data_IF_099653202865
#
_entry.id   IF_099653202865
#
_cell.length_a   1.000
_cell.length_b   1.000
_cell.length_c   1.000
_cell.angle_alpha   90.00
_cell.angle_beta   90.00
_cell.angle_gamma   90.00
#
_symmetry.space_group_name_H-M   'P 1'
#
loop_
_entity.id
_entity.type
_entity.pdbx_description
1 polymer ?
#
# COMPACT_ATOMS: atom_id res chain seq x y z
N UNK A 1 -18.93 0.20 -6.84
CA UNK A 1 -18.95 -1.15 -6.57
C UNK A 1 -19.20 -2.09 -7.06
N UNK A 2 -19.07 -2.81 -8.22
CA UNK A 2 -20.10 -4.07 -9.06
C UNK A 2 -20.40 -5.34 -8.40
N UNK A 3 -21.04 -6.13 -8.45
CA UNK A 3 -21.25 -7.36 -7.96
C UNK A 3 -20.01 -8.59 -7.52
N UNK A 4 -19.35 -8.28 -8.94
CA UNK A 4 -18.25 -9.21 -9.63
C UNK A 4 -17.12 -8.53 -8.87
N UNK A 5 -17.07 -6.74 -8.77
CA UNK A 5 -15.78 -6.73 -7.67
C UNK A 5 -16.16 -6.81 -5.83
N UNK A 6 -17.42 -7.15 -5.87
CA UNK A 6 -17.63 -7.45 -4.30
C UNK A 6 -17.11 -8.83 -4.22
N UNK A 7 -17.57 -9.71 -4.92
CA UNK A 7 -17.28 -11.20 -4.76
C UNK A 7 -15.60 -11.36 -4.69
N UNK A 8 -15.29 -10.19 -5.68
CA UNK A 8 -13.70 -10.58 -6.10
C UNK A 8 -12.33 -9.80 -4.57
N UNK A 9 -13.27 -9.17 -3.78
CA UNK A 9 -12.73 -8.26 -2.58
C UNK A 9 -12.99 -9.52 -1.47
N UNK A 10 -14.19 -10.05 -1.26
CA UNK A 10 -14.67 -11.07 -0.83
C UNK A 10 -13.95 -12.11 -0.55
N UNK A 11 -13.73 -12.84 -1.78
CA UNK A 11 -12.31 -13.58 -1.88
C UNK A 11 -11.02 -13.56 -1.19
N UNK A 12 -10.42 -12.29 -1.89
CA UNK A 12 -9.55 -11.58 -1.49
C UNK A 12 -9.14 -11.43 0.32
N UNK A 13 -10.14 -11.39 0.80
CA UNK A 13 -10.36 -11.33 2.58
C UNK A 13 -10.11 -12.48 2.77
N UNK A 14 -10.82 -13.58 2.10
CA UNK A 14 -10.91 -15.03 2.57
C UNK A 14 -9.21 -15.94 2.38
N UNK A 15 -8.71 -15.88 1.25
CA UNK A 15 -7.58 -16.24 0.93
C UNK A 15 -6.42 -15.66 0.65
N UNK A 16 -6.43 -14.26 0.17
CA UNK A 16 -4.85 -13.78 -0.15
C UNK A 16 -4.29 -13.51 1.34
N UNK A 17 -2.55 -14.16 0.61
CA UNK A 17 -1.65 -14.42 2.18
C UNK A 17 -1.39 -13.43 2.33
N UNK A 18 -1.36 -12.33 2.27
CA UNK A 18 -0.79 -10.89 2.87
C UNK A 18 -2.30 -10.25 3.80
N UNK A 19 -1.87 -10.07 4.86
CA UNK A 19 -3.18 -9.67 5.72
C UNK A 19 -2.89 -8.12 5.85
N UNK A 20 -2.30 -6.96 5.17
CA UNK A 20 -2.29 -5.62 4.73
C UNK A 20 -3.48 -5.94 3.65
N UNK A 21 -3.09 -6.68 2.56
CA UNK A 21 -3.91 -6.61 1.73
C UNK A 21 -5.64 -6.89 2.00
N UNK A 22 -5.88 -8.23 2.48
CA UNK A 22 -6.88 -8.81 3.59
C UNK A 22 -7.71 -7.27 3.39
N UNK A 23 -6.81 -6.77 4.71
CA UNK A 23 -7.34 -5.37 5.77
C UNK A 23 -7.76 -4.36 4.64
N UNK A 24 -7.07 -3.92 3.46
CA UNK A 24 -6.96 -3.00 2.26
C UNK A 24 -8.48 -3.38 1.74
N UNK A 25 -8.84 -4.37 1.76
CA UNK A 25 -10.18 -4.63 0.70
C UNK A 25 -10.93 -5.20 1.85
N UNK A 26 -11.18 -5.19 2.77
CA UNK A 26 -11.92 -5.48 3.90
C UNK A 26 -12.44 -3.83 4.07
N UNK A 27 -11.12 -2.71 4.16
CA UNK A 27 -11.49 -1.40 3.99
C UNK A 27 -12.33 -0.88 3.18
N UNK A 28 -12.36 -1.10 1.82
CA UNK A 28 -12.92 -1.06 0.71
C UNK A 28 -14.78 -1.50 0.74
N UNK A 29 -14.69 -2.74 1.06
CA UNK A 29 -16.08 -3.00 1.18
C UNK A 29 -16.50 -2.66 2.34
N UNK A 30 -15.93 -2.13 3.61
CA UNK A 30 -16.97 -0.77 4.57
C UNK A 30 -17.56 0.32 4.27
N UNK A 31 -16.44 0.89 3.25
CA UNK A 31 -16.47 2.06 2.78
C UNK A 31 -17.56 1.87 1.94
N UNK A 32 -17.88 0.77 1.01
CA UNK A 32 -18.91 0.87 0.27
C UNK A 32 -19.94 0.68 1.11
N UNK A 33 -20.15 0.44 1.68
CA UNK A 33 -21.59 0.03 3.07
C UNK A 33 -22.46 1.27 3.86
N UNK A 34 -21.16 2.25 3.39
CA UNK A 34 -21.51 3.77 3.89
C UNK A 34 -20.59 3.86 5.16
N UNK A 35 -19.65 2.95 5.31
CA UNK A 35 -19.08 3.98 6.70
C UNK A 35 -17.97 4.88 6.44
N UNK A 36 -17.69 5.57 7.26
CA UNK A 36 -16.78 6.87 6.88
C UNK A 36 -15.54 6.20 7.12
N UNK A 37 -14.42 6.79 6.24
CA UNK A 37 -13.09 6.65 6.62
C UNK A 37 -12.87 6.67 8.50
N UNK A 38 -13.29 7.37 9.22
CA UNK A 38 -13.00 7.67 10.42
C UNK A 38 -13.37 6.24 11.26
N UNK A 39 -14.50 5.40 10.89
CA UNK A 39 -14.93 4.21 11.52
C UNK A 39 -14.20 3.02 10.76
N UNK A 40 -13.65 3.03 9.54
CA UNK A 40 -13.08 2.15 8.74
C UNK A 40 -11.60 1.96 9.50
N UNK A 41 -11.12 3.49 9.87
CA UNK A 41 -9.76 2.86 10.12
C UNK A 41 -9.66 2.94 11.77
N UNK A 42 -10.62 3.36 12.41
CA UNK A 42 -10.97 2.75 13.93
C UNK A 42 -11.12 1.04 13.64
N UNK A 43 -11.86 0.23 13.09
CA UNK A 43 -12.15 -0.79 12.68
C UNK A 43 -10.64 -1.81 11.75
N UNK A 44 -9.73 -1.10 11.30
CA UNK A 44 -8.80 -1.86 10.26
C UNK A 44 -7.39 -1.54 11.49
N UNK A 45 -7.97 -0.46 12.53
CA UNK A 45 -6.72 -0.32 13.38
C UNK A 45 -5.58 0.91 12.30
N UNK A 46 -5.62 1.12 11.30
CA UNK A 46 -4.77 2.00 10.48
C UNK A 46 -5.40 3.75 10.44
N UNK A 47 -4.58 4.31 9.69
CA UNK A 47 -4.53 5.68 10.07
C UNK A 47 -6.04 6.16 8.93
N UNK A 48 -6.54 7.28 9.20
CA UNK A 48 -7.67 7.63 7.87
C UNK A 48 -6.94 7.72 6.64
N UNK A 49 -5.92 8.13 6.33
CA UNK A 49 -5.12 8.57 5.47
C UNK A 49 -5.08 7.06 4.61
N UNK A 50 -4.54 6.27 5.61
CA UNK A 50 -4.57 5.18 4.75
C UNK A 50 -5.68 4.07 4.38
N UNK A 51 -6.90 4.61 4.43
CA UNK A 51 -7.81 4.08 3.76
C UNK A 51 -8.44 5.14 2.66
N UNK A 52 -8.28 6.57 3.14
CA UNK A 52 -8.23 7.19 1.72
C UNK A 52 -7.32 6.97 0.54
N UNK A 53 -5.72 6.27 0.89
CA UNK A 53 -4.87 5.99 -0.26
C UNK A 53 -5.38 4.59 -0.79
N UNK A 54 -5.90 3.60 -0.16
CA UNK A 54 -6.81 2.90 -0.71
C UNK A 54 -7.77 3.07 -1.65
N UNK A 55 -8.59 3.45 -0.94
CA UNK A 55 -9.79 4.09 -2.11
C UNK A 55 -9.67 4.63 -3.56
N UNK A 56 -8.52 5.88 -3.04
CA UNK A 56 -8.01 6.19 -4.70
C UNK A 56 -7.26 5.29 -5.34
N UNK A 57 -6.59 4.78 -4.86
CA UNK A 57 -5.74 3.90 -5.78
C UNK A 57 -6.43 2.76 -6.03
N UNK A 58 -7.70 2.09 -5.60
CA UNK A 58 -8.21 0.55 -5.96
C UNK A 58 -9.61 1.96 -7.00
N UNK A 59 -9.64 3.21 -7.25
CA UNK A 59 -10.29 3.90 -8.12
C UNK A 59 -9.69 4.17 -9.70
N UNK A 60 -8.35 4.12 -9.36
CA UNK A 60 -7.40 4.20 -10.48
C UNK A 60 -7.23 3.02 -11.14
N UNK A 61 -6.43 1.73 -9.82
CA UNK A 61 -5.96 0.85 -10.67
C UNK A 61 -6.55 -0.54 -10.24
N UNK A 62 -7.81 -0.38 -9.66
CA UNK A 62 -8.22 -1.37 -8.99
C UNK A 62 -7.32 -2.67 -7.95
N UNK A 63 -7.79 -4.03 -8.30
CA UNK A 63 -7.06 -4.89 -7.27
C UNK A 63 -5.03 -4.46 -6.70
N UNK A 64 -4.93 -4.18 -8.26
CA UNK A 64 -3.32 -3.98 -9.11
C UNK A 64 -2.97 -2.45 -7.66
N UNK A 65 -4.11 -1.45 -7.56
CA UNK A 65 -3.79 -0.40 -6.69
C UNK A 65 -3.40 -0.78 -5.42
N UNK A 66 -3.66 -1.86 -4.64
CA UNK A 66 -3.76 -2.13 -3.41
C UNK A 66 -2.96 -3.30 -3.01
N UNK A 67 -1.94 -3.94 -4.03
CA UNK A 67 -0.51 -4.34 -4.37
C UNK A 67 0.19 -3.25 -3.52
N UNK A 68 1.75 -3.47 -2.54
CA UNK A 68 2.16 -2.83 -2.64
C UNK A 68 3.55 -3.06 -3.66
N UNK A 69 3.28 -1.51 -4.11
CA UNK A 69 4.44 -1.46 -5.36
C UNK A 69 5.56 -1.44 -5.24
N UNK A 70 6.92 -2.65 -5.90
CA UNK A 70 8.09 -2.26 -5.62
C UNK A 70 8.48 -0.81 -5.47
N UNK A 71 9.92 -1.05 -4.95
CA UNK A 71 10.62 0.33 -4.64
C UNK A 71 9.71 1.28 -3.17
N UNK A 72 8.67 0.70 -2.58
CA UNK A 72 8.00 1.72 -1.04
C UNK A 72 9.05 0.97 -0.19
N UNK A 73 10.34 0.49 -0.18
CA UNK A 73 11.15 0.14 0.66
C UNK A 73 11.91 1.35 1.21
N UNK A 74 12.51 1.59 2.19
CA UNK A 74 13.47 2.43 2.70
C UNK A 74 14.69 2.12 2.04
N UNK A 75 15.21 3.01 1.17
CA UNK A 75 16.55 2.67 0.20
C UNK A 75 17.66 2.16 1.91
N UNK A 76 18.30 1.32 1.36
CA UNK A 76 19.29 1.07 2.23
C UNK A 76 20.56 2.41 2.64
N UNK A 77 20.25 2.41 4.17
CA UNK A 77 21.07 3.60 4.33
C UNK A 77 22.32 2.87 4.12
N UNK A 78 23.40 3.56 3.30
CA UNK A 78 24.42 2.84 2.79
C UNK A 78 24.91 1.81 2.07
N UNK A 79 25.25 2.39 0.60
CA UNK A 79 25.75 1.04 0.18
C UNK A 79 27.27 1.55 0.07
N UNK A 80 28.42 0.57 1.16
CA UNK A 80 29.39 1.22 1.21
C UNK A 80 30.62 0.39 0.27
N UNK A 81 29.32 0.14 -0.99
CA UNK A 81 30.58 -0.91 -2.29
C UNK A 81 29.59 -0.40 -3.67
N UNK A 82 30.24 0.53 -3.48
CA UNK A 82 29.82 1.46 -4.86
C UNK A 82 31.78 1.95 -5.42
N UNK A 83 32.30 0.83 -5.69
CA UNK A 83 33.87 1.08 -6.20
C UNK A 83 33.75 1.94 -7.41
N UNK A 84 32.99 3.19 -7.46
CA UNK A 84 32.80 4.56 -8.42
C UNK A 84 32.97 5.98 -7.81
N UNK A 85 33.73 5.97 -6.91
CA UNK A 85 33.59 7.80 -7.21
C UNK A 85 35.43 7.48 -6.13
N UNK A 86 36.67 7.18 -6.62
CA UNK A 86 37.57 7.46 -6.53
C UNK A 86 38.18 8.65 -7.11
N UNK A 87 37.82 9.87 -7.20
CA UNK A 87 39.06 10.78 -7.64
C UNK A 87 37.82 12.75 -6.38
N UNK A 88 37.99 12.66 -5.13
CA UNK A 88 38.15 14.27 -4.73
C UNK A 88 38.38 14.56 -4.20
N UNK A 89 40.11 13.70 -3.71
CA UNK A 89 40.77 14.44 -2.57
C UNK A 89 41.92 14.38 -2.77
N UNK A 90 42.68 15.00 -4.35
CA UNK A 90 43.71 15.40 -4.43
C UNK A 90 43.25 17.46 -4.69
N UNK A 91 43.23 18.09 -4.30
CA UNK A 91 42.95 19.45 -3.84
C UNK A 91 43.84 20.09 -2.91
N UNK A 92 45.05 19.43 -1.82
CA UNK A 92 45.21 19.97 -0.56
C UNK A 92 46.65 19.99 -0.77
N UNK A 93 47.72 20.47 -2.00
CA UNK A 93 48.86 19.98 -1.75
C UNK A 93 49.42 21.69 -2.02
#
# INVERSE_FOLDING_TARGET
MSDTEKLTLQEAIKNHPKYEFRRACQALLWSHKGFSAKEVAGHTEVSQHSVGKWLSAWQELGLVGLMRQKGQGRKPILNLTNSLHQQALSRAS
#
